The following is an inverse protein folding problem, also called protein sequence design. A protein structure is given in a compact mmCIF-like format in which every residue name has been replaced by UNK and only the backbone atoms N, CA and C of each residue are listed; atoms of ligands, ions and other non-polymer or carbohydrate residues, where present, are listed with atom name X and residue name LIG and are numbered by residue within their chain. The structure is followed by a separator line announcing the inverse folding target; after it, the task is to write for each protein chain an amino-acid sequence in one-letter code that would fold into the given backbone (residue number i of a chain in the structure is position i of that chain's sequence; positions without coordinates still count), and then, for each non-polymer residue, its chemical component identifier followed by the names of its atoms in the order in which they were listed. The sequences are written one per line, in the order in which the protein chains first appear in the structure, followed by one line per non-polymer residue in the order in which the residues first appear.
data_IF_220514811610
#
_entry.id   IF_220514811610
#
_cell.length_a   1.000
_cell.length_b   1.000
_cell.length_c   1.000
_cell.angle_alpha   90.00
_cell.angle_beta   90.00
_cell.angle_gamma   90.00
#
_symmetry.space_group_name_H-M   'P 1'
#
loop_
_entity.id
_entity.type
_entity.pdbx_description
1 polymer ?
#
# COMPACT_ATOMS: atom_id res chain seq x y z
N UNK A 1 5.20 -16.81 10.48
CA UNK A 1 6.25 -17.37 9.30
C UNK A 1 6.47 -15.22 8.68
N UNK A 2 7.32 -14.82 8.45
CA UNK A 2 7.63 -13.66 7.53
C UNK A 2 6.76 -13.86 6.33
N UNK A 3 6.44 -13.09 5.58
CA UNK A 3 6.38 -12.76 4.09
C UNK A 3 7.55 -13.38 3.74
N UNK A 4 8.54 -12.91 3.75
CA UNK A 4 10.01 -13.10 2.84
C UNK A 4 10.24 -14.39 2.97
N UNK A 5 10.50 -15.40 4.40
CA UNK A 5 10.91 -16.54 4.43
C UNK A 5 9.86 -17.72 3.52
N UNK A 6 8.58 -17.21 3.19
CA UNK A 6 7.93 -17.93 2.45
C UNK A 6 8.03 -17.45 1.37
N UNK A 7 8.93 -16.53 0.89
CA UNK A 7 8.94 -15.91 -0.64
C UNK A 7 9.88 -16.74 -0.81
N UNK A 8 11.30 -16.69 0.16
CA UNK A 8 12.58 -17.15 -0.14
C UNK A 8 12.35 -19.06 0.21
N UNK A 9 11.70 -19.98 0.50
CA UNK A 9 11.32 -21.25 0.66
C UNK A 9 10.50 -21.62 -0.73
N UNK A 10 10.11 -20.45 -1.64
CA UNK A 10 9.37 -21.05 -2.82
C UNK A 10 7.99 -21.46 -2.40
N UNK A 11 7.29 -21.66 -1.48
CA UNK A 11 6.46 -21.54 -0.77
C UNK A 11 5.07 -20.68 -0.74
N UNK A 12 5.86 -19.30 -1.62
CA UNK A 12 4.92 -18.38 -1.99
C UNK A 12 4.63 -19.17 -3.38
N UNK A 13 3.13 -20.00 -3.26
CA UNK A 13 2.63 -20.32 -4.39
C UNK A 13 1.77 -19.55 -5.39
N UNK A 14 2.28 -19.81 -6.55
CA UNK A 14 2.05 -19.47 -7.76
C UNK A 14 0.87 -17.59 -7.33
N UNK A 15 1.92 -16.53 -7.73
CA UNK A 15 0.88 -15.14 -7.71
C UNK A 15 -0.43 -15.25 -8.34
N UNK A 16 -1.73 -14.88 -8.07
CA UNK A 16 -2.76 -14.89 -8.11
C UNK A 16 -3.25 -13.35 -9.28
N UNK A 17 -2.27 -13.81 -10.09
CA UNK A 17 -2.17 -12.83 -11.31
C UNK A 17 -3.79 -12.51 -11.58
N UNK A 18 -4.74 -11.56 -10.52
CA UNK A 18 -5.64 -11.21 -11.79
C UNK A 18 -5.84 -9.46 -11.60
N UNK A 19 -6.14 -8.89 -12.82
CA UNK A 19 -6.89 -7.29 -13.19
C UNK A 19 -7.54 -6.90 -11.74
N UNK A 20 -7.01 -5.80 -11.47
CA UNK A 20 -7.40 -5.48 -10.21
C UNK A 20 -7.18 -3.53 -10.57
N UNK A 21 -7.85 -2.83 -9.78
CA UNK A 21 -7.50 -0.88 -9.55
C UNK A 21 -6.97 -0.83 -8.72
N UNK A 22 -5.93 -0.31 -9.19
CA UNK A 22 -4.88 0.44 -8.39
C UNK A 22 -5.51 1.48 -7.50
N UNK A 23 -5.94 2.28 -7.91
CA UNK A 23 -6.64 2.81 -7.07
C UNK A 23 -7.84 2.55 -6.18
N UNK A 24 -8.74 1.57 -6.49
CA UNK A 24 -9.13 0.81 -5.05
C UNK A 24 -8.00 0.54 -3.94
N UNK A 25 -6.92 0.28 -4.81
CA UNK A 25 -6.24 -0.50 -4.25
C UNK A 25 -4.91 0.62 -2.59
N UNK A 26 -4.86 1.50 -3.41
CA UNK A 26 -4.69 3.03 -2.19
C UNK A 26 -4.98 3.35 -1.63
N UNK A 27 -6.91 3.33 -1.87
CA UNK A 27 -7.81 3.98 -1.08
C UNK A 27 -7.99 2.98 0.36
N UNK A 28 -7.86 1.19 0.00
CA UNK A 28 -7.77 0.39 0.88
C UNK A 28 -6.92 0.80 1.67
N UNK A 29 -5.25 0.81 1.16
CA UNK A 29 -4.33 0.95 2.61
C UNK A 29 -4.38 2.38 3.37
N UNK A 30 -5.11 3.37 2.48
CA UNK A 30 -5.50 5.35 3.16
C UNK A 30 -6.42 4.53 4.44
N UNK A 31 -7.68 3.83 4.15
CA UNK A 31 -8.73 3.10 5.03
C UNK A 31 -7.68 2.86 6.51
N UNK A 32 -6.86 1.71 5.80
CA UNK A 32 -6.59 1.49 6.79
C UNK A 32 -5.47 1.87 7.63
N UNK A 33 -4.93 3.28 7.04
CA UNK A 33 -4.01 4.14 7.70
C UNK A 33 -4.60 5.31 8.41
N UNK A 34 -6.04 5.46 8.23
CA UNK A 34 -6.45 6.42 8.63
C UNK A 34 -6.13 6.73 10.35
N UNK A 35 -6.48 6.01 10.78
CA UNK A 35 -6.23 6.59 12.82
C UNK A 35 -4.98 7.12 12.89
N UNK A 36 -3.99 6.74 12.10
CA UNK A 36 -2.50 6.58 12.24
C UNK A 36 -1.86 8.13 11.50
N UNK A 37 -2.83 8.48 9.97
CA UNK A 37 -2.68 9.75 9.50
C UNK A 37 -3.16 11.01 10.16
N UNK A 38 -4.52 10.77 11.12
CA UNK A 38 -5.41 11.90 12.15
C UNK A 38 -4.40 11.70 12.85
N UNK A 39 -3.63 10.92 13.63
CA UNK A 39 -2.86 10.64 14.82
C UNK A 39 -1.84 11.78 14.65
N UNK A 40 -1.12 11.63 13.73
CA UNK A 40 -0.05 12.33 13.19
C UNK A 40 -0.71 13.62 12.86
N UNK A 41 -1.85 14.14 12.21
CA UNK A 41 -2.54 15.11 11.41
C UNK A 41 -1.53 15.24 10.19
N UNK A 42 -1.15 14.20 9.59
CA UNK A 42 -0.19 14.27 8.42
C UNK A 42 -1.61 14.51 7.25
N UNK A 43 -0.76 15.47 6.30
CA UNK A 43 -1.49 15.31 4.92
C UNK A 43 -1.13 14.53 4.11
N UNK A 44 -2.54 13.35 3.31
CA UNK A 44 -2.39 12.75 2.55
C UNK A 44 -2.97 12.95 1.31
N UNK A 45 -2.08 13.13 -0.05
CA UNK A 45 -2.61 13.75 -1.37
C UNK A 45 -2.91 12.72 -2.65
N UNK A 46 -4.04 12.52 -3.21
CA UNK A 46 -3.79 11.28 -4.27
C UNK A 46 -3.21 12.10 -5.54
N UNK A 47 -1.99 12.73 -6.06
CA UNK A 47 -1.73 12.75 -7.33
C UNK A 47 -1.59 12.09 -8.53
N UNK A 48 -3.03 11.47 -9.31
CA UNK A 48 -3.22 10.73 -10.05
C UNK A 48 -3.51 11.10 -11.61
N UNK A 49 -2.56 11.35 -12.60
CA UNK A 49 -2.79 11.77 -13.62
C UNK A 49 -3.87 10.89 -14.50
N UNK A 50 -3.56 9.92 -13.96
CA UNK A 50 -4.44 8.16 -15.04
C UNK A 50 -5.46 8.04 -13.98
N UNK A 51 -6.58 8.21 -14.34
CA UNK A 51 -7.84 7.73 -13.66
C UNK A 51 -8.43 6.25 -13.76
N UNK A 52 -8.69 5.08 -13.13
CA UNK A 52 -9.21 3.87 -13.58
C UNK A 52 -7.87 3.16 -14.49
N UNK A 53 -6.61 3.15 -13.47
CA UNK A 53 -5.76 2.22 -13.88
C UNK A 53 -6.23 1.14 -13.58
N UNK A 54 -5.93 -0.11 -14.41
CA UNK A 54 -6.55 -1.14 -14.02
C UNK A 54 -4.86 -2.28 -14.12
N UNK A 55 -4.14 -3.14 -13.00
CA UNK A 55 -3.14 -3.41 -13.19
C UNK A 55 -3.44 -5.19 -13.43
N UNK A 56 -2.58 -6.16 -13.73
CA UNK A 56 -2.60 -7.45 -13.90
C UNK A 56 -1.38 -8.18 -12.98
N UNK A 57 -1.89 -7.98 -11.61
CA UNK A 57 -1.23 -8.69 -10.83
C UNK A 57 -1.73 -9.57 -9.19
N UNK A 58 -1.12 -9.70 -8.44
CA UNK A 58 -1.71 -10.23 -6.98
C UNK A 58 -2.10 -9.28 -6.02
N UNK A 59 -3.10 -8.72 -6.14
CA UNK A 59 -3.92 -7.38 -5.56
C UNK A 59 -3.16 -7.21 -4.14
N UNK A 60 -3.34 -8.62 -3.60
CA UNK A 60 -2.59 -9.48 -2.04
C UNK A 60 -1.02 -8.19 -1.46
N UNK A 61 -0.15 -8.90 -2.50
CA UNK A 61 1.18 -8.25 -2.55
C UNK A 61 0.86 -6.58 -2.86
N UNK A 62 0.42 -5.96 -4.04
CA UNK A 62 0.18 -4.64 -4.21
C UNK A 62 0.06 -4.05 -3.39
N UNK A 63 -1.07 -4.39 -2.26
CA UNK A 63 -1.54 -3.79 -0.98
C UNK A 63 -0.73 -3.71 -0.14
N UNK A 64 0.63 -5.15 0.36
CA UNK A 64 1.43 -5.08 1.19
C UNK A 64 2.60 -3.59 1.15
N UNK A 65 2.81 -3.89 -0.37
CA UNK A 65 3.79 -3.08 -0.98
C UNK A 65 3.32 -1.65 -0.47
N UNK A 66 2.49 -1.15 -1.04
CA UNK A 66 2.09 -0.13 -0.42
C UNK A 66 1.57 0.71 0.54
N UNK A 67 1.10 -0.42 1.63
CA UNK A 67 1.26 -0.05 2.87
C UNK A 67 2.45 0.10 3.53
N UNK A 68 3.48 -0.91 3.05
CA UNK A 68 4.99 -0.50 3.77
C UNK A 68 5.50 0.68 3.15
N UNK A 69 5.36 1.02 2.29
CA UNK A 69 5.36 2.38 1.76
C UNK A 69 4.74 3.57 2.47
N UNK A 70 3.78 3.58 2.70
CA UNK A 70 2.53 4.82 3.40
C UNK A 70 2.94 4.93 4.84
N UNK A 71 3.06 3.36 5.40
CA UNK A 71 3.58 3.43 6.64
C UNK A 71 5.26 4.40 6.99
N UNK A 72 5.67 3.82 6.10
CA UNK A 72 7.22 4.46 6.68
C UNK A 72 7.40 5.37 6.04
N UNK A 73 6.64 6.25 5.19
CA UNK A 73 6.36 7.65 4.88
C UNK A 73 5.53 8.27 6.20
N UNK A 74 4.84 7.59 6.69
CA UNK A 74 3.86 8.15 8.41
C UNK A 74 5.38 8.53 9.23
N UNK A 75 5.85 7.39 9.32
CA UNK A 75 6.99 7.00 10.42
C UNK A 75 8.50 8.18 10.43
N UNK A 76 8.85 8.13 8.97
CA UNK A 76 9.69 8.99 8.52
C UNK A 76 9.25 10.54 8.78
N UNK A 77 7.98 10.61 8.65
CA UNK A 77 7.64 12.16 8.61
C UNK A 77 7.34 13.09 9.81
N UNK A 78 8.11 12.66 11.11
CA UNK A 78 7.88 13.65 12.57
C UNK A 78 7.85 14.64 12.38
N UNK A 79 8.04 15.93 11.52
CA UNK A 79 7.70 16.78 11.78
C UNK A 79 7.18 17.49 10.83
N UNK A 80 6.23 18.06 10.51
CA UNK A 80 5.48 18.84 9.64
C UNK A 80 5.09 20.18 10.42
N UNK A 81 5.54 21.31 10.70
CA UNK A 81 5.51 22.35 10.71
C UNK A 81 5.68 22.78 9.33
N UNK A 82 4.75 23.12 8.60
CA UNK A 82 4.78 24.37 7.31
C UNK A 82 3.85 25.33 7.74
#
# INVERSE_FOLDING_TARGET
MLIISRLESGEAGSLKLKPFSLEACVRDVLERLESVINAQGAKVTIDAKVTDLVMTGDRFYWTQVLFNLVENALKQNPEIPL
#
